data_IF_969482058551
#
_entry.id   IF_969482058551
#
_cell.length_a   1.000
_cell.length_b   1.000
_cell.length_c   1.000
_cell.angle_alpha   90.00
_cell.angle_beta   90.00
_cell.angle_gamma   90.00
#
_symmetry.space_group_name_H-M   'P 1'
#
loop_
_entity.id
_entity.type
_entity.pdbx_description
1 polymer ?
#
# COMPACT_ATOMS: atom_id res chain seq x y z
N UNK A 1 10.68 11.76 -4.31
CA UNK A 1 9.17 11.05 -4.70
C UNK A 1 9.37 9.39 -4.81
N UNK A 2 10.79 9.00 -4.07
CA UNK A 2 11.08 7.52 -4.21
C UNK A 2 10.56 7.27 -2.84
N UNK A 3 10.40 7.56 -2.06
CA UNK A 3 10.05 7.39 -0.75
C UNK A 3 8.65 7.27 -0.55
N UNK A 4 7.75 7.82 -1.47
CA UNK A 4 6.46 7.70 -1.06
C UNK A 4 5.62 6.42 -1.86
N UNK A 5 6.23 5.87 -2.79
CA UNK A 5 6.09 4.23 -3.21
C UNK A 5 6.41 2.87 -2.22
N UNK A 6 7.72 3.37 -1.63
CA UNK A 6 7.95 2.35 -0.37
C UNK A 6 7.29 2.29 0.94
N UNK A 7 6.93 3.94 1.20
CA UNK A 7 6.11 4.08 2.48
C UNK A 7 4.72 3.70 2.36
N UNK A 8 4.41 3.57 1.32
CA UNK A 8 2.81 3.01 1.13
C UNK A 8 3.06 1.78 1.55
N UNK A 9 3.87 1.07 0.38
CA UNK A 9 3.99 -0.43 0.83
C UNK A 9 4.53 -0.71 2.33
N UNK A 10 5.24 -0.21 3.19
CA UNK A 10 5.64 -0.07 4.49
C UNK A 10 5.10 0.04 5.42
N UNK A 11 3.69 0.60 5.51
CA UNK A 11 2.79 0.52 6.09
C UNK A 11 1.64 -0.66 6.14
N UNK A 12 1.43 -1.23 5.40
CA UNK A 12 1.05 -3.11 4.80
C UNK A 12 2.01 -4.39 5.04
N UNK A 13 3.25 -4.02 5.32
CA UNK A 13 4.14 -5.00 5.04
C UNK A 13 5.09 -5.12 6.43
N UNK A 14 4.61 -4.20 7.35
CA UNK A 14 4.79 -3.88 8.83
C UNK A 14 4.52 -4.55 9.76
N UNK A 15 3.46 -4.96 9.44
CA UNK A 15 2.30 -5.62 10.03
C UNK A 15 2.63 -7.18 10.16
N UNK A 16 2.93 -7.83 9.10
CA UNK A 16 3.02 -9.76 8.72
C UNK A 16 4.75 -9.75 8.77
N UNK A 17 5.63 -10.35 9.16
CA UNK A 17 6.90 -10.86 9.20
C UNK A 17 7.21 -12.00 7.51
N UNK A 18 6.26 -11.94 6.58
CA UNK A 18 6.24 -12.80 5.70
C UNK A 18 5.45 -11.85 4.41
N UNK A 19 5.91 -11.42 3.66
CA UNK A 19 5.74 -11.32 2.37
C UNK A 19 3.98 -12.47 2.01
N UNK A 20 2.83 -11.78 2.50
CA UNK A 20 1.41 -12.83 1.93
C UNK A 20 1.18 -12.04 0.68
N UNK A 21 0.52 -12.48 -0.13
CA UNK A 21 -0.67 -11.91 -0.87
C UNK A 21 -1.90 -11.33 0.16
N UNK A 22 -1.92 -10.09 -0.19
CA UNK A 22 -2.67 -8.95 0.80
C UNK A 22 -4.21 -9.79 0.48
N UNK A 23 -4.88 -9.65 1.45
CA UNK A 23 -6.26 -9.69 1.51
C UNK A 23 -7.00 -8.91 2.13
N UNK A 24 -8.40 -8.52 2.16
CA UNK A 24 -9.68 -7.73 2.93
C UNK A 24 -9.18 -8.17 4.76
N UNK A 25 -9.05 -9.26 4.92
CA UNK A 25 -8.62 -9.40 6.17
C UNK A 25 -7.62 -9.07 6.55
N UNK A 26 -6.06 -8.85 6.21
CA UNK A 26 -5.01 -8.66 6.29
C UNK A 26 -5.27 -6.71 5.84
N UNK A 27 -5.88 -6.40 5.12
CA UNK A 27 -6.39 -4.84 5.20
C UNK A 27 -6.70 -4.22 6.60
N UNK A 28 -8.10 -5.02 7.27
CA UNK A 28 -8.58 -5.07 8.06
C UNK A 28 -8.02 -4.94 9.70
N UNK A 29 -7.47 -6.16 9.70
CA UNK A 29 -6.44 -6.18 10.76
C UNK A 29 -5.41 -5.47 10.95
N UNK A 30 -4.54 -4.78 9.69
CA UNK A 30 -3.81 -3.71 9.56
C UNK A 30 -4.59 -2.27 10.25
N UNK A 31 -5.74 -1.64 9.67
CA UNK A 31 -6.58 -0.80 10.16
C UNK A 31 -6.66 -1.31 11.57
N UNK A 32 -7.17 -1.95 12.39
CA UNK A 32 -7.57 -2.30 13.42
C UNK A 32 -6.31 -2.14 14.34
N UNK A 33 -5.21 -2.81 13.96
CA UNK A 33 -3.82 -2.33 14.73
C UNK A 33 -3.74 -0.62 14.79
N UNK A 34 -3.36 0.13 13.55
CA UNK A 34 -3.45 1.70 13.69
C UNK A 34 -4.10 2.63 13.94
N UNK A 35 -5.41 2.21 14.29
CA UNK A 35 -7.08 3.13 14.94
C UNK A 35 -6.69 2.21 16.25
N UNK A 36 -6.74 1.45 16.95
CA UNK A 36 -6.38 1.16 18.39
C UNK A 36 -4.94 1.94 19.00
N UNK A 37 -4.04 2.79 17.71
CA UNK A 37 -2.88 3.04 19.13
C UNK A 37 -3.45 4.54 18.98
N UNK A 38 -4.19 5.00 20.33
CA UNK A 38 -4.47 6.86 20.71
C UNK A 38 -3.11 7.77 20.36
N UNK A 39 -1.76 7.06 20.68
CA UNK A 39 -0.65 7.89 20.33
C UNK A 39 -0.12 8.64 19.11
N UNK A 40 -0.78 8.06 17.85
CA UNK A 40 -0.21 8.46 16.46
C UNK A 40 -0.50 10.31 16.30
N UNK A 41 -0.39 10.16 15.23
CA UNK A 41 -0.24 11.66 14.80
C UNK A 41 -1.32 11.72 13.72
N UNK A 42 -2.08 10.68 13.45
CA UNK A 42 -3.08 10.31 12.52
C UNK A 42 -4.47 9.76 13.23
N UNK A 43 -5.64 10.18 12.87
CA UNK A 43 -7.00 9.83 12.82
C UNK A 43 -7.16 8.96 11.61
N UNK A 44 -7.97 8.09 11.60
CA UNK A 44 -8.30 6.82 10.88
C UNK A 44 -10.44 7.10 10.51
N UNK A 45 -10.43 6.75 9.79
CA UNK A 45 -12.16 6.11 9.41
C UNK A 45 -12.22 5.57 8.28
N UNK A 46 -13.11 4.34 8.07
CA UNK A 46 -13.41 3.41 7.23
C UNK A 46 -14.70 3.42 6.58
N UNK A 47 -15.12 3.14 5.34
CA UNK A 47 -16.62 2.25 5.08
C UNK A 47 -15.82 1.16 4.52
N UNK A 48 -17.19 0.54 4.97
CA UNK A 48 -17.02 -1.50 4.36
C UNK A 48 -17.93 -1.50 3.88
N UNK A 49 -18.04 -2.65 2.83
CA UNK A 49 -18.93 -3.09 1.64
C UNK A 49 -20.04 -4.20 2.84
N UNK A 50 -20.82 -4.97 2.68
CA UNK A 50 -21.39 -6.05 2.92
C UNK A 50 -21.22 -7.06 3.34
N UNK A 51 -19.80 -7.31 3.05
CA UNK A 51 -18.57 -8.60 3.60
C UNK A 51 -17.73 -8.11 4.76
N UNK A 52 -18.04 -6.90 5.82
CA UNK A 52 -17.04 -5.80 6.00
C UNK A 52 -15.55 -5.41 5.90
N UNK A 53 -15.24 -5.43 4.31
CA UNK A 53 -14.57 -5.05 3.76
C UNK A 53 -14.22 -3.73 3.58
N UNK A 54 -13.18 -3.54 4.24
CA UNK A 54 -12.46 -1.90 4.04
C UNK A 54 -12.58 -1.35 2.49
N UNK A 55 -13.48 -0.81 1.82
CA UNK A 55 -13.72 0.11 0.73
C UNK A 55 -12.65 1.10 0.68
N UNK A 56 -12.62 1.72 1.51
CA UNK A 56 -12.34 3.27 1.99
C UNK A 56 -11.50 3.69 3.08
N UNK A 57 -10.52 3.75 3.34
CA UNK A 57 -10.26 4.24 4.07
C UNK A 57 -9.59 5.89 4.11
N UNK A 58 -10.26 6.76 5.13
CA UNK A 58 -9.69 7.98 5.57
C UNK A 58 -8.98 8.44 6.28
N UNK A 59 -7.46 8.85 6.23
CA UNK A 59 -6.67 9.67 7.28
C UNK A 59 -6.73 10.91 7.26
N UNK A 60 -6.69 11.30 8.82
CA UNK A 60 -6.60 12.99 9.08
C UNK A 60 -5.35 12.99 9.90
N UNK A 61 -4.56 14.50 9.53
CA UNK A 61 -3.66 14.60 10.78
C UNK A 61 -4.37 15.23 11.55
N UNK A 62 -3.72 14.44 12.95
CA UNK A 62 -4.15 15.31 14.51
C UNK A 62 -3.33 16.50 14.57
N UNK A 63 -3.94 17.88 14.56
CA UNK A 63 -3.65 19.03 15.26
C UNK A 63 -3.76 19.37 16.26
N UNK A 64 -3.31 19.21 17.41
CA UNK A 64 -3.60 19.39 18.96
C UNK A 64 -3.27 20.97 19.19
N UNK A 65 -4.42 21.77 19.56
CA UNK A 65 -3.85 23.00 19.68
C UNK A 65 -3.85 23.16 21.57
N UNK A 66 -3.33 24.29 21.77
CA UNK A 66 -2.41 24.79 23.04
C UNK A 66 -3.98 24.76 24.27
N UNK A 67 -5.01 24.34 23.88
CA UNK A 67 -6.39 24.41 24.77
C UNK A 67 -5.99 22.81 24.78
N UNK A 68 -5.84 21.67 24.50
CA UNK A 68 -5.99 20.31 24.40
C UNK A 68 -6.73 19.71 23.36
N UNK A 69 -7.60 20.34 22.53
CA UNK A 69 -8.55 19.79 21.42
C UNK A 69 -7.59 19.75 20.77
N UNK A 70 -7.99 18.76 19.46
CA UNK A 70 -7.74 18.45 18.67
C UNK A 70 -8.59 18.35 17.75
N UNK A 71 -8.11 19.08 16.54
CA UNK A 71 -8.38 19.35 14.99
C UNK A 71 -7.97 17.91 13.93
N UNK A 72 -8.89 17.74 13.17
CA UNK A 72 -8.61 16.89 12.43
C UNK A 72 -8.92 17.14 11.17
N UNK A 73 -7.41 17.19 10.42
CA UNK A 73 -6.92 17.75 9.10
C UNK A 73 -7.12 16.69 7.51
N UNK A 74 -7.88 16.65 6.91
CA UNK A 74 -8.10 15.66 5.38
C UNK A 74 -6.48 15.62 5.44
N UNK A 75 -6.10 14.37 5.07
CA UNK A 75 -4.43 13.90 4.48
C UNK A 75 -4.53 13.19 3.22
N UNK A 76 -4.45 12.19 3.96
CA UNK A 76 -5.08 10.78 2.22
C UNK A 76 -6.51 10.53 2.44
N UNK A 77 -6.48 9.46 1.08
CA UNK A 77 -7.54 8.47 1.13
C UNK A 77 -7.46 7.22 0.20
N UNK A 78 -7.99 6.51 0.74
CA UNK A 78 -7.19 5.06 -0.34
C UNK A 78 -8.69 4.75 0.00
N UNK A 79 -8.60 4.18 -1.53
CA UNK A 79 -9.85 3.57 -2.05
C UNK A 79 -9.46 1.64 -2.77
N UNK A 80 -10.10 0.82 -1.85
CA UNK A 80 -9.38 -0.84 -1.70
C UNK A 80 -10.55 -1.44 -3.03
N UNK A 81 -10.12 -2.34 -4.10
CA UNK A 81 -11.09 -3.05 -4.70
C UNK A 81 -10.35 -4.47 -4.40
N UNK A 82 -11.30 -5.26 -4.31
CA UNK A 82 -11.16 -6.86 -4.20
C UNK A 82 -11.58 -7.76 -5.13
N UNK A 83 -11.64 -8.79 -5.10
CA UNK A 83 -11.61 -9.84 -5.57
C UNK A 83 -12.96 -10.96 -4.78
N UNK A 84 -13.35 -11.35 -5.40
CA UNK A 84 -15.15 -12.10 -4.85
C UNK A 84 -14.24 -12.68 -3.83
N UNK A 85 -13.03 -13.46 -3.36
CA UNK A 85 -12.57 -14.43 -2.87
C UNK A 85 -12.11 -13.45 -1.92
N UNK A 86 -11.70 -12.55 -1.86
CA UNK A 86 -11.27 -10.78 -0.57
C UNK A 86 -9.89 -10.67 -1.10
N UNK A 87 -9.19 -11.24 -1.79
CA UNK A 87 -7.63 -11.18 -2.88
C UNK A 87 -7.90 -9.78 -3.29
N UNK A 88 -6.82 -8.60 -2.68
CA UNK A 88 -6.87 -7.18 -3.15
C UNK A 88 -6.44 -6.86 -4.29
N UNK A 89 -7.32 -6.67 -5.37
CA UNK A 89 -7.11 -6.22 -6.14
C UNK A 89 -5.96 -4.95 -6.55
N UNK A 90 -6.50 -3.63 -6.52
CA UNK A 90 -6.29 -2.63 -6.30
C UNK A 90 -6.45 -1.85 -5.07
N UNK A 91 -5.48 -0.34 -5.26
CA UNK A 91 -5.48 0.74 -3.94
C UNK A 91 -4.99 1.85 -4.96
N UNK A 92 -6.25 2.71 -4.73
CA UNK A 92 -5.88 4.09 -5.40
C UNK A 92 -5.84 4.70 -4.37
N UNK A 93 -4.75 6.17 -4.13
CA UNK A 93 -4.43 6.96 -3.08
C UNK A 93 -4.93 8.50 -4.10
N UNK A 94 -5.68 8.79 -2.97
CA UNK A 94 -5.81 10.15 -2.86
C UNK A 94 -5.51 11.01 -1.83
N UNK A 95 -5.05 12.39 -2.33
CA UNK A 95 -4.26 13.13 -1.33
C UNK A 95 -5.29 14.68 -1.46
N UNK A 96 -5.84 15.30 -0.01
CA UNK A 96 -6.50 16.44 0.45
C UNK A 96 -5.08 17.15 -0.61
N UNK A 97 -5.97 18.47 -1.48
CA UNK A 97 -5.47 19.63 -1.92
C UNK A 97 -6.62 20.49 -1.96
N UNK A 98 -6.34 21.49 -2.12
CA UNK A 98 -7.49 22.57 -2.12
C UNK A 98 -8.85 22.72 -2.10
N UNK A 99 -9.13 21.68 -1.26
CA UNK A 99 -10.56 21.37 -0.72
C UNK A 99 -11.09 20.78 -1.63
N UNK A 100 -10.27 19.17 -1.98
CA UNK A 100 -11.12 18.48 -2.83
C UNK A 100 -9.76 17.13 -2.49
N UNK A 101 -10.53 16.06 -2.78
CA UNK A 101 -9.60 14.85 -2.91
C UNK A 101 -9.12 14.54 -4.28
N UNK A 102 -7.71 14.74 -4.31
CA UNK A 102 -7.18 14.52 -6.09
C UNK A 102 -6.58 13.35 -5.97
N UNK A 103 -6.99 12.61 -7.01
CA UNK A 103 -5.70 11.02 -7.47
C UNK A 103 -4.77 11.31 -7.61
N UNK A 104 -3.57 10.38 -7.34
CA UNK A 104 -2.58 10.48 -6.93
C UNK A 104 -2.02 9.40 -7.60
N UNK A 105 -2.27 8.05 -7.69
CA UNK A 105 -1.76 6.99 -8.41
C UNK A 105 -2.17 5.45 -7.77
N UNK A 106 -2.36 4.45 -8.31
CA UNK A 106 -3.27 3.32 -8.21
C UNK A 106 -1.49 2.41 -8.17
N UNK A 107 -1.63 1.13 -6.51
CA UNK A 107 -1.05 -0.04 -6.61
C UNK A 107 -2.19 -1.18 -7.20
N UNK A 108 -1.70 -1.50 -8.39
CA UNK A 108 -2.36 -2.80 -8.82
C UNK A 108 -1.53 -3.92 -8.77
N UNK A 109 -2.30 -5.08 -8.13
CA UNK A 109 -2.04 -6.59 -7.63
C UNK A 109 -2.52 -7.86 -8.53
N UNK A 110 -1.62 -8.47 -9.01
CA UNK A 110 -1.92 -9.87 -10.01
C UNK A 110 -1.10 -10.88 -8.87
N UNK A 111 -2.08 -12.01 -8.63
CA UNK A 111 -1.85 -12.90 -8.56
C UNK A 111 -1.71 -14.14 -9.42
N UNK A 112 -0.99 -14.80 -9.89
CA UNK A 112 -0.55 -15.80 -10.53
C UNK A 112 -0.04 -17.29 -9.56
N UNK A 113 -0.32 -18.52 -9.90
CA UNK A 113 0.12 -19.47 -9.12
C UNK A 113 1.07 -19.68 -8.46
N UNK A 114 2.11 -18.88 -8.94
CA UNK A 114 3.56 -18.84 -7.84
C UNK A 114 4.22 -17.73 -7.72
N UNK A 115 3.63 -16.60 -8.53
CA UNK A 115 4.05 -15.22 -8.51
C UNK A 115 2.93 -14.14 -8.09
N UNK A 116 3.30 -13.37 -7.03
CA UNK A 116 2.28 -11.76 -6.65
C UNK A 116 3.14 -10.63 -7.41
N UNK A 117 2.41 -10.11 -7.77
CA UNK A 117 3.14 -8.63 -8.28
C UNK A 117 2.17 -7.59 -7.93
N UNK A 118 2.75 -6.48 -7.84
CA UNK A 118 2.42 -5.29 -7.12
C UNK A 118 3.06 -4.20 -8.28
N UNK A 119 2.19 -3.64 -9.09
CA UNK A 119 2.63 -2.29 -9.93
C UNK A 119 2.43 -1.06 -9.76
N UNK A 120 3.08 -0.14 -9.87
CA UNK A 120 2.36 1.36 -9.52
C UNK A 120 1.92 2.44 -10.67
N UNK A 121 0.70 2.73 -10.87
CA UNK A 121 0.70 3.67 -11.72
C UNK A 121 0.19 5.22 -11.27
N UNK A 122 0.95 6.39 -11.67
CA UNK A 122 0.41 7.19 -11.77
C UNK A 122 -0.53 7.35 -11.97
N UNK A 123 -1.35 8.46 -11.57
CA UNK A 123 -2.51 9.57 -12.14
C UNK A 123 -2.29 10.53 -13.28
N UNK A 124 -2.44 10.25 -14.67
CA UNK A 124 -2.58 11.55 -15.22
C UNK A 124 -3.60 12.45 -15.08
N UNK A 125 -3.68 13.87 -14.73
CA UNK A 125 -4.98 14.67 -14.57
C UNK A 125 -5.10 15.06 -15.72
N UNK A 126 -4.02 14.99 -16.95
CA UNK A 126 -4.48 16.17 -18.25
C UNK A 126 -5.84 14.81 -19.23
N UNK A 127 -5.23 13.31 -19.00
CA UNK A 127 -5.91 12.81 -19.92
C UNK A 127 -7.16 11.62 -18.76
N UNK A 128 -7.17 11.98 -17.75
CA UNK A 128 -8.09 11.40 -16.18
C UNK A 128 -7.66 10.02 -16.51
N UNK A 129 -6.48 9.55 -16.83
CA UNK A 129 -6.70 7.91 -16.43
C UNK A 129 -4.98 7.57 -15.53
N UNK A 130 -4.93 6.36 -15.43
CA UNK A 130 -3.90 6.21 -14.83
C UNK A 130 -2.63 5.62 -16.06
N UNK A 131 -1.56 6.50 -15.62
CA UNK A 131 -0.47 6.07 -17.12
C UNK A 131 -0.03 4.65 -16.82
N UNK A 132 0.86 4.17 -17.72
CA UNK A 132 1.14 2.81 -17.61
C UNK A 132 2.54 2.63 -16.32
N UNK A 133 2.35 1.31 -15.59
CA UNK A 133 3.28 1.16 -14.32
C UNK A 133 4.85 1.53 -15.12
N UNK A 134 4.76 2.56 -13.89
CA UNK A 134 6.41 2.93 -13.39
C UNK A 134 7.40 2.19 -12.75
N UNK A 135 6.87 1.34 -12.02
CA UNK A 135 7.21 0.50 -10.68
C UNK A 135 6.43 -0.82 -10.99
N UNK A 136 7.32 -2.08 -10.19
CA UNK A 136 6.75 -3.17 -10.79
C UNK A 136 7.86 -3.93 -9.31
N UNK A 137 7.10 -4.37 -8.27
CA UNK A 137 7.62 -5.36 -7.46
C UNK A 137 6.87 -6.96 -7.47
N UNK A 138 7.87 -8.10 -7.57
CA UNK A 138 7.30 -9.49 -7.63
C UNK A 138 7.47 -9.80 -6.45
N UNK A 139 6.97 -10.85 -6.17
CA UNK A 139 6.91 -11.84 -5.06
C UNK A 139 7.05 -13.24 -5.42
N UNK A 140 7.86 -13.81 -5.43
CA UNK A 140 7.92 -15.49 -5.73
C UNK A 140 7.15 -16.18 -4.46
N UNK A 141 6.28 -17.10 -4.66
CA UNK A 141 5.42 -17.34 -3.83
C UNK A 141 5.80 -19.00 -3.24
N UNK A 142 5.83 -19.38 -1.94
CA UNK A 142 5.70 -20.90 -1.31
C UNK A 142 4.47 -21.42 -1.75
N UNK A 143 3.98 -22.69 -1.87
CA UNK A 143 2.74 -23.35 -1.85
C UNK A 143 1.84 -22.90 -0.59
N UNK A 144 2.52 -22.23 0.14
CA UNK A 144 1.56 -21.57 1.41
C UNK A 144 1.18 -19.94 1.08
N UNK A 145 1.38 -19.56 0.03
CA UNK A 145 1.89 -17.76 -0.50
C UNK A 145 2.52 -17.03 0.50
N UNK A 146 3.50 -17.44 1.16
CA UNK A 146 4.55 -16.97 1.64
C UNK A 146 5.57 -16.37 0.59
N UNK A 147 6.35 -15.21 0.36
CA UNK A 147 7.27 -15.02 -0.18
C UNK A 147 8.13 -15.59 0.02
N UNK A 148 9.50 -15.92 -0.68
CA UNK A 148 10.33 -16.48 -1.08
C UNK A 148 11.56 -15.43 -1.48
N UNK A 149 11.48 -15.26 -2.74
CA UNK A 149 11.75 -13.76 -3.26
C UNK A 149 11.79 -12.68 -3.53
N UNK A 150 11.72 -11.31 -3.39
CA UNK A 150 11.33 -10.51 -3.62
C UNK A 150 12.29 -9.11 -4.41
N UNK A 151 11.74 -8.80 -5.92
CA UNK A 151 12.66 -8.31 -6.72
C UNK A 151 11.56 -7.12 -7.49
N UNK A 152 12.45 -6.12 -7.49
CA UNK A 152 12.18 -4.76 -7.55
C UNK A 152 12.74 -4.12 -9.25
N UNK A 153 10.97 -3.64 -9.63
CA UNK A 153 11.84 -3.42 -11.13
C UNK A 153 11.27 -1.78 -11.14
N UNK A 154 12.03 -1.01 -12.29
CA UNK A 154 11.67 0.39 -12.53
C UNK A 154 11.49 -0.02 -14.14
N UNK A 155 10.73 0.66 -14.75
CA UNK A 155 10.28 0.85 -16.33
C UNK A 155 11.46 1.87 -16.70
N UNK A 156 12.11 1.50 -17.86
CA UNK A 156 12.75 2.24 -18.45
C UNK A 156 11.89 3.44 -19.23
N UNK A 157 12.39 4.48 -19.20
CA UNK A 157 11.42 5.27 -20.51
C UNK A 157 11.48 5.23 -21.92
N UNK A 158 13.01 4.69 -22.31
CA UNK A 158 13.00 4.72 -23.43
C UNK A 158 13.43 3.32 -23.94
N UNK A 159 12.96 2.39 -23.19
CA UNK A 159 12.94 1.10 -23.69
C UNK A 159 11.48 0.10 -23.56
N UNK A 160 10.27 0.87 -22.88
CA UNK A 160 9.74 0.42 -22.87
C UNK A 160 9.47 -1.19 -21.97
N UNK A 161 10.62 -1.32 -21.04
CA UNK A 161 11.16 -2.44 -20.54
C UNK A 161 11.20 -2.26 -18.81
N UNK A 162 10.89 -3.03 -18.29
CA UNK A 162 11.40 -3.08 -16.75
C UNK A 162 12.85 -3.75 -16.43
N UNK A 163 13.46 -2.71 -16.10
CA UNK A 163 14.69 -3.25 -15.40
C UNK A 163 14.89 -3.42 -13.89
N UNK A 164 15.45 -4.81 -13.99
CA UNK A 164 15.47 -4.93 -11.84
C UNK A 164 16.52 -4.24 -11.50
N UNK A 165 16.14 -3.28 -10.50
CA UNK A 165 16.65 -2.38 -9.66
C UNK A 165 17.35 -2.79 -8.27
N UNK A 166 16.82 -3.96 -7.72
CA UNK A 166 17.28 -4.89 -6.13
C UNK A 166 16.34 -6.38 -6.12
N UNK A 167 16.87 -6.81 -5.72
CA UNK A 167 16.28 -8.29 -5.49
C UNK A 167 16.61 -8.66 -4.07
N UNK A 168 15.98 -9.07 -3.36
CA UNK A 168 16.40 -9.94 -1.74
C UNK A 168 15.38 -11.00 -1.87
N UNK A 169 16.84 -12.28 -1.16
CA UNK A 169 15.81 -13.60 -1.07
C UNK A 169 15.18 -13.21 0.38
N UNK A 170 14.17 -14.23 0.74
CA UNK A 170 13.79 -14.29 2.15
C UNK A 170 14.05 -15.75 2.55
N UNK A 171 14.88 -15.83 3.77
CA UNK A 171 15.32 -17.13 3.97
C UNK A 171 14.50 -17.48 5.37
N UNK A 172 13.66 -18.99 5.17
CA UNK A 172 12.66 -19.26 6.18
C UNK A 172 13.30 -19.38 7.37
N UNK A 173 13.93 -18.56 7.92
CA UNK A 173 13.98 -17.89 9.41
C UNK A 173 13.55 -16.46 8.74
N UNK A 174 11.92 -16.17 9.78
CA UNK A 174 11.62 -15.12 10.26
C UNK A 174 12.73 -13.82 11.12
N UNK A 175 13.81 -13.52 10.95
CA UNK A 175 14.63 -12.52 11.32
C UNK A 175 14.41 -11.41 10.44
N UNK A 176 13.42 -10.87 9.67
CA UNK A 176 12.79 -9.83 9.20
C UNK A 176 12.94 -8.83 10.32
N UNK A 177 14.00 -8.14 10.66
CA UNK A 177 14.28 -7.14 11.53
C UNK A 177 13.13 -5.74 10.72
N UNK A 178 12.45 -5.11 11.24
CA UNK A 178 11.46 -4.41 10.62
C UNK A 178 12.03 -2.81 10.40
N UNK A 179 13.48 -2.81 10.66
CA UNK A 179 14.03 -1.70 10.75
C UNK A 179 14.85 -1.62 9.56
N UNK A 180 15.40 -2.92 9.18
CA UNK A 180 16.11 -3.14 7.69
C UNK A 180 15.46 -1.73 6.72
N UNK A 181 14.30 -1.52 6.61
CA UNK A 181 13.55 -0.86 5.27
C UNK A 181 13.33 0.32 5.64
N UNK A 182 13.29 1.16 7.23
CA UNK A 182 13.33 2.35 7.83
C UNK A 182 14.19 3.02 7.38
N UNK A 183 15.44 2.54 7.28
CA UNK A 183 17.08 3.34 7.07
C UNK A 183 17.31 3.61 5.94
N UNK A 184 16.16 3.33 4.64
CA UNK A 184 17.01 3.51 3.10
C UNK A 184 16.16 4.72 2.76
#
# INVERSE_FOLDING_TARGET
MKTLVLSAMMCLAAMTSTAQVITADIVNISYQSVATSNEGQYAYNVNCDENDYITTMYVYKKNVRTNGDVDLKPSCRYQYEYADDGVLLSRTTYVWHNNGWKCTGRLSYTLTDDLYSVEYNRWNPNTACFDEASEMMTYSLLPDYTAFNVSWFLRSRRSDSYKLSWQVYVTDQPSFEPNLLAEM
#
